data_IF_790141925684
#
_entry.id   IF_790141925684
#
_cell.length_a   1.000
_cell.length_b   1.000
_cell.length_c   1.000
_cell.angle_alpha   90.00
_cell.angle_beta   90.00
_cell.angle_gamma   90.00
#
_symmetry.space_group_name_H-M   'P 1'
#
loop_
_entity.id
_entity.type
_entity.pdbx_description
1 polymer ?
#
# COMPACT_ATOMS: atom_id res chain seq x y z
N UNK A 1 7.71 -23.28 -12.10
CA UNK A 1 8.51 -22.34 -11.44
C UNK A 1 7.75 -22.12 -9.87
N UNK A 2 8.23 -23.36 -8.73
CA UNK A 2 7.18 -22.61 -7.54
C UNK A 2 8.13 -21.07 -7.32
N UNK A 3 6.91 -20.20 -7.07
CA UNK A 3 7.71 -18.78 -6.23
C UNK A 3 7.48 -18.93 -4.96
N UNK A 4 9.06 -19.49 -4.44
CA UNK A 4 8.87 -19.92 -2.68
C UNK A 4 9.14 -18.31 -2.17
N UNK A 5 7.51 -18.71 -1.47
CA UNK A 5 7.36 -17.35 -0.33
C UNK A 5 8.41 -17.27 0.55
N UNK A 6 9.66 -16.86 0.07
CA UNK A 6 10.64 -16.83 1.11
C UNK A 6 10.85 -15.04 1.46
N UNK A 7 10.20 -14.14 1.09
CA UNK A 7 10.83 -12.78 1.79
C UNK A 7 9.54 -12.57 2.64
N UNK A 8 10.24 -12.22 3.54
CA UNK A 8 9.99 -12.00 5.06
C UNK A 8 9.82 -9.79 5.20
N UNK A 9 8.67 -9.47 5.27
CA UNK A 9 8.30 -8.35 5.54
C UNK A 9 9.23 -7.54 6.22
N UNK A 10 10.12 -6.51 5.77
CA UNK A 10 10.94 -6.07 6.35
C UNK A 10 10.65 -5.25 7.98
N UNK A 11 9.88 -3.85 7.62
CA UNK A 11 9.58 -3.14 8.26
C UNK A 11 8.74 -4.07 9.57
N UNK A 12 8.01 -4.80 9.27
CA UNK A 12 6.99 -5.93 10.06
C UNK A 12 8.27 -6.52 11.09
N UNK A 13 9.05 -7.41 10.07
CA UNK A 13 10.06 -8.14 11.16
C UNK A 13 10.95 -7.09 11.82
N UNK A 14 11.48 -5.84 11.54
CA UNK A 14 11.71 -5.33 12.41
C UNK A 14 11.04 -5.22 13.64
N UNK A 15 9.94 -4.22 13.44
CA UNK A 15 9.00 -3.98 14.48
C UNK A 15 8.47 -5.17 15.83
N UNK A 16 8.45 -6.54 15.14
CA UNK A 16 8.17 -7.64 15.63
C UNK A 16 9.31 -8.22 16.71
N UNK A 17 10.94 -8.03 15.95
CA UNK A 17 11.54 -8.11 16.80
C UNK A 17 12.12 -7.15 18.10
N UNK A 18 11.72 -6.16 17.92
CA UNK A 18 11.51 -4.68 18.99
C UNK A 18 10.18 -4.99 20.11
N UNK A 19 9.02 -5.33 19.26
CA UNK A 19 8.42 -6.09 20.56
C UNK A 19 8.89 -6.88 21.05
N UNK A 20 9.23 -8.23 20.85
CA UNK A 20 9.98 -9.59 21.45
C UNK A 20 10.85 -9.02 22.40
N UNK A 21 11.54 -7.98 21.95
CA UNK A 21 12.49 -7.51 22.89
C UNK A 21 11.96 -6.68 24.17
N UNK A 22 10.79 -6.40 24.25
CA UNK A 22 10.35 -5.77 24.96
C UNK A 22 10.52 -3.82 25.09
N UNK A 23 11.18 -3.43 23.75
CA UNK A 23 11.55 -2.12 23.63
C UNK A 23 10.16 -0.99 23.31
N UNK A 24 9.24 -2.09 22.47
CA UNK A 24 8.01 -1.17 21.93
C UNK A 24 6.68 -2.07 22.58
N UNK A 25 6.11 -1.13 23.48
CA UNK A 25 4.94 -2.02 24.15
C UNK A 25 3.52 -2.20 23.63
N UNK A 26 2.62 -3.27 23.39
CA UNK A 26 1.55 -3.39 22.57
C UNK A 26 0.70 -3.56 23.08
N UNK A 27 -0.58 -3.03 23.17
CA UNK A 27 -1.95 -3.43 23.26
C UNK A 27 -2.32 -4.35 22.66
N UNK A 28 -3.69 -5.41 23.18
CA UNK A 28 -4.02 -6.17 22.53
C UNK A 28 -4.23 -6.29 21.13
N UNK A 29 -4.92 -5.53 20.61
CA UNK A 29 -5.32 -5.20 19.11
C UNK A 29 -4.07 -5.56 18.39
N UNK A 30 -3.00 -4.73 18.81
CA UNK A 30 -1.65 -5.18 17.84
C UNK A 30 -1.32 -5.98 17.42
N UNK A 31 -0.90 -7.58 18.99
CA UNK A 31 -0.94 -8.27 19.02
C UNK A 31 -1.71 -9.25 18.76
N UNK A 32 -3.16 -8.90 18.24
CA UNK A 32 -3.80 -10.04 17.36
C UNK A 32 -3.34 -9.35 15.94
N UNK A 33 -3.24 -8.45 15.48
CA UNK A 33 -2.81 -8.11 14.05
C UNK A 33 -1.36 -8.93 13.66
N UNK A 34 -0.31 -8.77 14.51
CA UNK A 34 1.45 -9.39 14.35
C UNK A 34 1.17 -10.78 14.61
N UNK A 35 0.10 -11.63 15.14
CA UNK A 35 -0.57 -12.83 14.82
C UNK A 35 -1.17 -13.40 13.55
N UNK A 36 -2.11 -12.42 12.56
CA UNK A 36 -2.27 -12.34 11.58
C UNK A 36 -1.73 -12.65 10.40
N UNK A 37 -0.60 -11.25 10.60
CA UNK A 37 0.37 -11.05 9.70
C UNK A 37 1.26 -12.78 9.79
N UNK A 38 1.59 -12.72 11.05
CA UNK A 38 2.42 -14.48 10.74
C UNK A 38 1.89 -15.53 9.93
N UNK A 39 0.57 -14.99 9.98
CA UNK A 39 -0.72 -16.28 9.85
C UNK A 39 -0.26 -16.17 7.92
N UNK A 40 -0.54 -14.69 7.76
CA UNK A 40 -0.43 -14.57 5.70
C UNK A 40 0.99 -15.37 5.89
N UNK A 41 2.08 -15.06 6.85
CA UNK A 41 3.69 -15.35 6.36
C UNK A 41 3.51 -16.73 6.00
N UNK A 42 3.27 -17.54 6.94
CA UNK A 42 2.52 -19.05 6.83
C UNK A 42 1.81 -19.42 5.95
N UNK A 43 1.28 -18.72 5.41
CA UNK A 43 0.28 -19.45 4.13
C UNK A 43 0.68 -19.39 3.00
N UNK A 44 0.92 -20.58 2.64
CA UNK A 44 1.39 -20.80 1.01
C UNK A 44 0.48 -20.52 -0.14
N UNK A 45 -0.52 -20.00 -0.04
CA UNK A 45 -1.35 -19.49 -1.04
C UNK A 45 -1.16 -17.97 -1.31
N UNK A 46 -0.52 -17.20 -0.12
CA UNK A 46 -0.09 -15.54 -0.11
C UNK A 46 1.29 -15.13 -0.45
N UNK A 47 1.34 -14.39 -1.21
CA UNK A 47 2.75 -13.70 -1.15
C UNK A 47 3.17 -12.30 -1.10
N UNK A 48 4.48 -12.37 -0.65
CA UNK A 48 4.89 -10.85 -0.69
C UNK A 48 5.50 -9.93 -1.46
N UNK A 49 5.11 -9.36 -1.83
CA UNK A 49 6.30 -8.34 -2.71
C UNK A 49 6.55 -6.98 -2.46
N UNK A 50 8.26 -7.47 -2.02
CA UNK A 50 8.64 -5.91 -1.67
C UNK A 50 9.18 -5.61 -2.41
N UNK A 51 9.12 -4.94 -3.91
CA UNK A 51 8.88 -4.21 -4.74
C UNK A 51 7.46 -3.58 -4.67
N UNK A 52 6.54 -3.80 -4.68
CA UNK A 52 5.38 -2.73 -4.74
C UNK A 52 5.25 -2.61 -2.93
N UNK A 53 6.03 -2.60 -1.96
CA UNK A 53 6.03 -1.64 -0.94
C UNK A 53 7.45 -0.88 -1.22
N UNK A 54 7.91 -1.22 -1.74
CA UNK A 54 9.53 -0.17 -2.14
C UNK A 54 9.48 1.15 -3.00
N UNK A 55 8.39 0.50 -4.34
CA UNK A 55 7.85 1.54 -5.22
C UNK A 55 7.09 2.66 -4.62
N UNK A 56 5.91 2.14 -3.28
CA UNK A 56 5.34 3.09 -2.51
C UNK A 56 6.04 4.34 -1.91
N UNK A 57 7.25 3.58 -1.38
CA UNK A 57 8.13 4.09 -0.30
C UNK A 57 8.50 5.20 -1.39
N UNK A 58 9.55 4.48 -2.10
CA UNK A 58 10.67 5.67 -3.06
C UNK A 58 9.57 6.84 -3.85
N UNK A 59 8.48 6.57 -4.17
CA UNK A 59 7.55 7.50 -4.93
C UNK A 59 7.07 8.73 -4.11
N UNK A 60 7.33 8.10 -2.71
CA UNK A 60 6.39 9.45 -1.72
C UNK A 60 7.88 9.99 -1.10
N UNK A 61 9.15 9.29 -1.25
CA UNK A 61 10.11 9.85 -0.48
C UNK A 61 11.17 10.76 -1.45
N UNK A 62 10.46 9.99 -2.86
CA UNK A 62 10.96 11.07 -4.21
C UNK A 62 10.78 12.35 -4.65
N UNK A 63 9.15 12.00 -5.20
CA UNK A 63 8.00 12.66 -5.51
C UNK A 63 7.23 13.66 -4.87
N UNK A 64 6.83 13.81 -3.60
CA UNK A 64 6.13 14.35 -2.87
C UNK A 64 7.22 15.01 -1.49
N UNK A 65 6.64 16.54 -1.30
CA UNK A 65 7.71 17.18 -0.42
C UNK A 65 6.41 17.60 0.24
N UNK A 66 7.19 17.94 1.81
CA UNK A 66 6.41 18.77 2.95
C UNK A 66 5.64 19.75 2.65
N UNK A 67 5.02 20.69 3.01
CA UNK A 67 4.72 21.95 2.94
C UNK A 67 5.45 23.26 3.12
N UNK A 68 6.17 22.44 3.77
CA UNK A 68 7.41 23.55 3.76
C UNK A 68 8.42 24.00 2.18
N UNK A 69 8.16 22.68 1.78
CA UNK A 69 9.64 22.37 0.63
C UNK A 69 10.20 21.59 1.05
N UNK A 70 10.32 20.94 2.22
CA UNK A 70 11.62 19.73 2.31
C UNK A 70 11.43 18.22 1.73
N UNK A 71 12.20 17.73 1.49
CA UNK A 71 11.85 16.43 1.72
C UNK A 71 11.38 15.78 2.67
N UNK A 72 10.11 14.73 2.22
CA UNK A 72 9.26 13.65 2.69
C UNK A 72 10.25 12.36 3.03
N UNK A 73 10.29 12.30 4.34
CA UNK A 73 11.02 10.63 4.85
C UNK A 73 9.88 10.09 5.40
N UNK A 74 9.10 8.84 5.09
CA UNK A 74 8.29 8.33 5.59
C UNK A 74 8.99 7.77 7.03
N UNK A 75 8.34 7.59 8.23
CA UNK A 75 8.25 7.57 9.25
C UNK A 75 7.93 6.33 9.23
N UNK A 76 9.16 4.74 9.90
CA UNK A 76 8.95 3.44 9.85
C UNK A 76 7.74 3.00 10.41
N UNK A 77 6.79 3.55 11.23
CA UNK A 77 5.14 3.18 11.19
C UNK A 77 4.48 3.16 10.04
N UNK A 78 4.66 4.42 9.11
CA UNK A 78 4.22 4.57 7.94
C UNK A 78 4.88 3.20 6.81
N UNK A 79 6.10 2.85 7.13
CA UNK A 79 6.54 2.08 6.15
C UNK A 79 5.96 0.68 6.24
N UNK A 80 5.65 0.47 7.47
CA UNK A 80 5.12 -1.02 8.27
C UNK A 80 3.48 -0.86 7.49
N UNK A 81 2.83 -0.02 7.67
CA UNK A 81 1.03 0.32 6.93
C UNK A 81 1.48 0.28 5.58
N UNK A 82 2.43 0.91 5.12
CA UNK A 82 2.42 0.39 3.70
C UNK A 82 2.85 -1.28 3.33
N UNK A 83 3.44 -2.09 4.06
CA UNK A 83 3.84 -3.38 3.97
C UNK A 83 2.35 -3.66 3.79
N UNK A 84 1.75 -3.69 4.86
CA UNK A 84 0.22 -4.25 4.91
C UNK A 84 -0.54 -4.02 3.66
N UNK A 85 -0.69 -2.51 3.02
CA UNK A 85 -1.41 -2.19 1.98
C UNK A 85 -0.98 -2.46 0.35
N UNK A 86 0.59 -2.86 0.30
CA UNK A 86 1.12 -3.16 -0.87
C UNK A 86 1.70 -4.62 -0.85
N UNK A 87 2.20 -4.76 0.42
CA UNK A 87 3.40 -6.04 0.29
C UNK A 87 2.31 -7.53 0.12
N UNK A 88 0.98 -7.70 0.59
CA UNK A 88 0.78 -8.62 0.44
C UNK A 88 -0.64 -8.64 -0.64
N UNK A 89 -0.11 -10.36 -1.24
CA UNK A 89 -1.23 -10.70 -2.70
C UNK A 89 -1.16 -12.24 -2.98
N UNK A 90 -2.39 -12.34 -4.07
CA UNK A 90 -2.56 -13.83 -4.08
C UNK A 90 -2.48 -14.28 -5.65
N UNK A 91 -2.82 -14.98 -6.40
CA UNK A 91 -3.05 -15.42 -7.70
C UNK A 91 -4.32 -15.76 -7.96
N UNK A 92 -4.92 -15.37 -8.64
CA UNK A 92 -6.56 -15.83 -9.22
C UNK A 92 -6.06 -16.20 -10.57
N UNK A 93 -7.10 -18.02 -11.13
CA UNK A 93 -6.96 -18.02 -13.06
C UNK A 93 -8.52 -17.47 -13.42
N UNK A 94 -8.42 -16.91 -14.32
CA UNK A 94 -9.14 -16.48 -14.87
C UNK A 94 -9.56 -16.62 -16.43
N UNK A 95 -10.22 -16.76 -16.95
CA UNK A 95 -10.55 -17.10 -18.71
C UNK A 95 -10.45 -15.77 -19.57
N UNK A 96 -9.66 -15.24 -19.75
CA UNK A 96 -9.49 -13.95 -19.86
C UNK A 96 -9.82 -13.83 -21.47
N UNK A 97 -10.84 -13.13 -22.31
CA UNK A 97 -10.62 -13.30 -24.05
C UNK A 97 -9.50 -12.61 -24.65
N UNK A 98 -9.14 -12.74 -25.63
CA UNK A 98 -7.88 -13.08 -26.43
C UNK A 98 -8.22 -12.59 -27.62
N UNK A 99 -8.55 -11.63 -28.26
CA UNK A 99 -8.88 -11.09 -29.99
C UNK A 99 -7.85 -11.62 -30.65
N UNK A 100 -8.24 -12.20 -32.02
CA UNK A 100 -7.56 -12.71 -32.84
C UNK A 100 -7.16 -11.41 -33.63
N UNK A 101 -5.58 -10.86 -34.41
CA UNK A 101 -5.31 -10.44 -34.85
C UNK A 101 -6.12 -9.86 -36.35
N UNK A 102 -6.48 -9.20 -36.29
CA UNK A 102 -7.54 -8.78 -37.57
C UNK A 102 -9.68 -8.46 -37.30
N UNK A 103 -9.79 -9.27 -36.08
CA UNK A 103 -11.02 -8.52 -35.52
C UNK A 103 -12.19 -9.60 -35.62
N UNK A 104 -11.99 -10.78 -36.86
CA UNK A 104 -13.18 -11.81 -36.85
C UNK A 104 -12.97 -12.91 -36.16
N UNK A 105 -12.19 -12.89 -34.51
CA UNK A 105 -12.87 -13.84 -33.62
C UNK A 105 -11.69 -13.85 -32.42
N UNK A 106 -11.72 -14.50 -31.35
CA UNK A 106 -10.77 -15.00 -30.55
C UNK A 106 -11.36 -16.06 -29.58
N UNK A 107 -10.19 -16.30 -28.55
CA UNK A 107 -10.00 -17.46 -27.88
C UNK A 107 -9.75 -16.99 -26.69
N UNK A 108 -10.42 -17.98 -25.52
CA UNK A 108 -10.32 -17.79 -24.10
C UNK A 108 -9.15 -18.20 -23.64
N UNK A 109 -8.01 -17.38 -23.15
CA UNK A 109 -6.85 -17.87 -22.05
C UNK A 109 -7.17 -18.33 -20.77
N UNK A 110 -6.48 -18.90 -20.05
CA UNK A 110 -6.45 -19.15 -18.56
C UNK A 110 -5.24 -18.06 -17.93
N UNK A 111 -5.55 -17.04 -17.52
CA UNK A 111 -4.16 -16.29 -17.66
C UNK A 111 -4.28 -16.54 -15.75
N UNK A 112 -3.39 -16.36 -15.12
CA UNK A 112 -2.92 -16.52 -13.47
C UNK A 112 -2.65 -14.65 -12.98
N UNK A 113 -3.66 -14.10 -12.71
CA UNK A 113 -3.77 -12.50 -12.54
C UNK A 113 -3.35 -12.42 -10.83
N UNK A 114 -2.38 -11.65 -10.96
CA UNK A 114 -2.10 -10.86 -9.22
C UNK A 114 -2.94 -10.22 -8.69
N UNK A 115 -3.54 -10.41 -8.08
CA UNK A 115 -4.10 -9.48 -6.99
C UNK A 115 -4.03 -9.39 -5.58
N UNK A 116 -4.42 -7.97 -5.04
CA UNK A 116 -3.81 -7.07 -3.81
C UNK A 116 -4.65 -8.12 -2.59
N UNK A 117 -4.31 -8.40 -1.54
CA UNK A 117 -4.98 -9.20 -0.57
C UNK A 117 -5.77 -7.99 0.47
N UNK A 118 -4.91 -7.33 0.45
CA UNK A 118 -5.53 -6.29 1.66
C UNK A 118 -5.61 -4.84 0.61
N UNK A 119 -7.66 -4.99 0.74
CA UNK A 119 -8.25 -3.93 -0.03
C UNK A 119 -8.51 -2.83 0.83
N UNK A 120 -9.13 -3.01 2.08
CA UNK A 120 -9.50 -1.97 3.22
C UNK A 120 -8.71 -1.97 4.07
N UNK A 121 -8.05 -0.85 4.71
CA UNK A 121 -7.35 -0.98 5.89
C UNK A 121 -7.91 0.44 6.52
N UNK A 122 -7.91 0.21 7.78
CA UNK A 122 -8.36 1.13 8.89
C UNK A 122 -7.45 1.21 10.01
N UNK A 123 -7.00 2.93 9.98
CA UNK A 123 -6.04 3.22 10.97
C UNK A 123 -6.53 4.28 11.91
N UNK A 124 -6.01 3.66 13.38
CA UNK A 124 -6.80 4.48 14.65
C UNK A 124 -5.62 4.81 15.34
N UNK A 125 -5.24 6.17 15.12
CA UNK A 125 -4.00 6.70 15.63
C UNK A 125 -4.53 8.29 16.34
N UNK A 126 -3.09 8.82 17.45
CA UNK A 126 -3.94 9.94 17.85
C UNK A 126 -3.59 10.91 16.74
N UNK A 127 -4.26 12.20 17.52
CA UNK A 127 -4.07 13.18 16.51
C UNK A 127 -2.68 13.76 16.71
N UNK A 128 -2.27 14.49 15.22
CA UNK A 128 -0.80 14.87 15.19
C UNK A 128 -0.04 13.53 14.96
N UNK A 129 0.02 12.69 14.62
CA UNK A 129 0.60 11.66 14.15
C UNK A 129 0.86 11.65 12.71
N UNK A 130 0.47 12.79 12.27
CA UNK A 130 1.02 12.84 10.40
C UNK A 130 0.25 11.99 9.62
N UNK A 131 -1.06 11.91 9.91
CA UNK A 131 -2.19 10.72 9.03
C UNK A 131 -2.71 11.73 7.90
N UNK A 132 -2.95 12.54 7.78
CA UNK A 132 -3.30 13.15 6.55
C UNK A 132 -1.97 13.19 5.82
N UNK A 133 -1.11 13.73 6.05
CA UNK A 133 0.16 13.38 5.29
C UNK A 133 0.19 11.90 4.68
N UNK A 134 0.09 10.93 5.82
CA UNK A 134 0.35 9.28 5.07
C UNK A 134 -1.05 9.32 3.63
N UNK A 135 -2.15 9.77 4.06
CA UNK A 135 -3.31 10.08 3.49
C UNK A 135 -2.75 10.42 2.18
N UNK A 136 -2.57 11.61 2.26
CA UNK A 136 -1.78 12.49 0.80
C UNK A 136 -1.30 11.24 0.08
N UNK A 137 -0.16 10.51 0.79
CA UNK A 137 0.91 10.03 0.12
C UNK A 137 0.00 8.52 -0.74
N UNK A 138 -1.16 8.16 -0.11
CA UNK A 138 -1.62 7.04 -0.42
C UNK A 138 -2.52 7.71 -1.97
N UNK A 139 -3.08 8.39 -1.95
CA UNK A 139 -3.66 9.45 -2.91
C UNK A 139 -2.76 9.68 -4.03
N UNK A 140 -2.10 10.10 -3.64
CA UNK A 140 -0.92 10.63 -4.83
C UNK A 140 -0.72 9.45 -5.58
N UNK A 141 0.42 8.22 -4.64
CA UNK A 141 0.58 7.05 -5.33
C UNK A 141 -0.84 6.65 -5.99
N UNK A 142 -1.88 6.46 -5.78
CA UNK A 142 -3.31 5.64 -6.40
C UNK A 142 -3.20 6.43 -7.46
N UNK A 143 -3.59 7.79 -7.26
CA UNK A 143 -3.79 8.29 -8.54
C UNK A 143 -2.67 8.55 -9.87
N UNK A 144 -1.26 8.28 -9.44
CA UNK A 144 -0.44 8.48 -10.45
C UNK A 144 0.19 7.17 -10.95
N UNK A 145 0.60 6.45 -10.04
CA UNK A 145 1.27 5.04 -9.93
C UNK A 145 0.47 3.88 -10.34
N UNK A 146 -0.65 3.65 -9.64
CA UNK A 146 -1.40 2.15 -9.42
C UNK A 146 -2.43 2.36 -10.01
N UNK A 147 -2.50 1.99 -11.51
CA UNK A 147 -3.46 1.58 -12.61
C UNK A 147 -4.47 0.84 -12.50
N UNK A 148 -4.70 0.48 -11.26
CA UNK A 148 -5.73 -0.26 -10.27
C UNK A 148 -6.80 0.73 -9.98
N UNK A 149 -6.50 1.70 -10.05
CA UNK A 149 -7.68 2.77 -9.26
C UNK A 149 -7.84 3.78 -9.96
N UNK A 150 -9.22 4.07 -10.38
CA UNK A 150 -9.67 4.62 -11.48
C UNK A 150 -10.53 5.51 -10.66
N UNK A 151 -10.93 6.00 -9.41
CA UNK A 151 -11.78 6.85 -9.11
C UNK A 151 -11.06 6.34 -7.68
N UNK A 152 -11.10 8.28 -6.79
CA UNK A 152 -10.55 8.43 -5.20
C UNK A 152 -12.08 9.12 -4.58
N UNK A 153 -12.64 9.14 -3.59
CA UNK A 153 -13.35 9.71 -3.09
C UNK A 153 -12.58 9.54 -1.38
N UNK A 154 -13.25 11.16 -1.57
CA UNK A 154 -12.54 11.77 0.26
C UNK A 154 -13.91 12.72 0.93
N UNK A 155 -13.97 12.16 1.48
CA UNK A 155 -15.59 12.66 2.51
C UNK A 155 -14.71 13.38 3.68
N UNK A 156 -15.56 14.00 4.44
CA UNK A 156 -15.37 14.84 5.49
C UNK A 156 -16.36 15.71 6.14
N UNK A 157 -16.29 16.24 7.20
CA UNK A 157 -17.42 16.87 7.69
C UNK A 157 -17.38 18.36 6.99
N UNK A 158 -16.60 18.84 6.59
CA UNK A 158 -16.86 20.00 5.92
C UNK A 158 -15.61 19.96 4.37
N UNK A 159 -16.11 20.56 3.35
CA UNK A 159 -15.68 21.05 2.04
C UNK A 159 -13.95 21.24 2.44
N UNK A 160 -13.42 22.21 3.03
CA UNK A 160 -12.44 22.43 3.55
C UNK A 160 -11.80 21.55 4.40
N UNK A 161 -12.32 20.83 5.17
CA UNK A 161 -11.05 19.52 5.66
C UNK A 161 -11.18 18.92 4.59
N UNK A 162 -12.01 18.21 3.75
CA UNK A 162 -12.12 17.33 2.34
C UNK A 162 -10.44 18.01 1.45
N UNK A 163 -10.84 19.37 1.51
CA UNK A 163 -9.71 20.06 0.65
C UNK A 163 -8.21 20.24 1.26
N UNK A 164 -8.44 20.34 2.81
CA UNK A 164 -6.97 20.20 3.16
C UNK A 164 -6.06 18.49 2.73
N UNK A 165 -7.00 17.64 2.82
CA UNK A 165 -6.58 16.29 2.09
C UNK A 165 -5.81 16.21 1.04
N UNK A 166 -6.74 17.16 0.10
CA UNK A 166 -6.66 17.63 -1.46
C UNK A 166 -5.10 18.38 -1.57
N UNK A 167 -4.90 19.41 -1.06
CA UNK A 167 -4.26 20.29 -1.02
C UNK A 167 -2.32 20.17 -1.69
N UNK A 168 -2.09 19.75 -0.63
CA UNK A 168 -1.05 19.35 -1.12
C UNK A 168 -0.39 18.09 -2.30
N UNK A 169 -1.44 17.07 -3.09
CA UNK A 169 -1.49 16.68 -3.69
C UNK A 169 -1.44 17.50 -5.25
N UNK A 170 -2.24 18.72 -5.14
CA UNK A 170 -2.43 19.79 -6.06
C UNK A 170 -1.16 20.16 -6.54
N UNK A 171 0.05 20.63 -4.81
CA UNK A 171 1.12 20.94 -5.44
C UNK A 171 1.74 20.08 -5.93
N UNK A 172 2.19 18.75 -5.34
CA UNK A 172 2.99 17.81 -5.99
C UNK A 172 2.90 17.85 -7.39
N UNK A 173 1.49 18.09 -8.00
CA UNK A 173 1.34 17.84 -9.48
C UNK A 173 1.46 19.30 -10.22
N UNK A 174 1.68 20.08 -9.05
CA UNK A 174 1.65 21.99 -9.81
C UNK A 174 3.79 22.21 -10.20
N UNK A 175 4.02 20.75 -9.56
CA UNK A 175 5.26 20.78 -9.33
C UNK A 175 6.44 19.90 -10.66
N UNK A 176 5.30 19.04 -11.00
CA UNK A 176 5.88 17.95 -11.45
C UNK A 176 5.59 18.08 -13.51
N UNK A 177 5.62 19.55 -13.33
CA UNK A 177 5.54 20.36 -14.90
C UNK A 177 6.40 20.82 -15.09
#
# INVERSE_FOLDING_TARGET
MALSNTATPIYYGRFREAVMRGEIPVCREISMEMNRIDDLIANPGVYYDDKAVNGFIKFCERELTLTDGSDLKLLDSFKLWAEEIFGWYYFVERSVYVPEPGGHGGHYERKRIKKRLITKQYLIITRAAAKTMYLECLQAYFMTVDKSTTQQVTTAPTMKQAEEVLSPFRTALARAR
#
